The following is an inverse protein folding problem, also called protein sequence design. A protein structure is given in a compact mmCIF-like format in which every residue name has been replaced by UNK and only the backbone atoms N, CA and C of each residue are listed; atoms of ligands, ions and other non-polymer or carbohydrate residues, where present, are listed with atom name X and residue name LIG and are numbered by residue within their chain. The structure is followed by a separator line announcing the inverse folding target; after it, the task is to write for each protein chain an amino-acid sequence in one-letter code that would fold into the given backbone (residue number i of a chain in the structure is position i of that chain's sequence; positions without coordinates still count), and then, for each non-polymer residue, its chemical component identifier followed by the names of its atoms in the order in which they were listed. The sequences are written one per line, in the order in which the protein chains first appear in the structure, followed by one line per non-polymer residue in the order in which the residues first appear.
data_IF_424065609222
#
_entry.id   IF_424065609222
#
_cell.length_a   1.000
_cell.length_b   1.000
_cell.length_c   1.000
_cell.angle_alpha   90.00
_cell.angle_beta   90.00
_cell.angle_gamma   90.00
#
_symmetry.space_group_name_H-M   'P 1'
#
loop_
_entity.id
_entity.type
_entity.pdbx_description
1 polymer ?
#
# COMPACT_ATOMS: atom_id res chain seq x y z
N UNK A 1 17.64 17.47 24.99
CA UNK A 1 16.87 17.94 24.40
C UNK A 1 16.10 17.81 23.35
N UNK A 2 15.09 17.02 23.07
CA UNK A 2 14.64 16.83 21.46
C UNK A 2 14.52 17.74 20.52
N UNK A 3 14.54 17.07 19.68
CA UNK A 3 14.66 17.93 17.93
C UNK A 3 13.26 18.10 17.82
N UNK A 4 12.69 19.82 17.17
CA UNK A 4 11.65 19.94 16.94
C UNK A 4 11.05 18.85 15.71
N UNK A 5 9.97 19.06 15.16
CA UNK A 5 9.44 18.50 14.27
C UNK A 5 9.90 19.19 12.61
N UNK A 6 10.09 20.01 12.69
CA UNK A 6 11.04 20.52 11.25
C UNK A 6 12.32 20.55 11.16
N UNK A 7 12.90 20.48 12.39
CA UNK A 7 14.47 19.79 12.18
C UNK A 7 14.58 18.03 12.17
N UNK A 8 13.57 17.75 12.50
CA UNK A 8 13.61 16.08 12.01
C UNK A 8 13.31 16.04 10.68
N UNK A 9 12.89 16.97 10.07
CA UNK A 9 11.97 16.75 8.47
C UNK A 9 13.35 16.95 7.81
N UNK A 10 13.88 18.35 8.53
CA UNK A 10 15.07 18.60 7.54
C UNK A 10 16.31 18.01 7.63
N UNK A 11 15.86 16.84 8.48
CA UNK A 11 17.40 15.99 8.38
C UNK A 11 16.91 15.19 7.35
N UNK A 12 15.63 14.66 7.66
CA UNK A 12 15.20 13.55 6.24
C UNK A 12 15.07 14.19 5.09
N UNK A 13 14.98 15.41 4.98
CA UNK A 13 15.36 16.11 3.58
C UNK A 13 16.64 15.83 3.34
N UNK A 14 17.29 16.62 3.91
CA UNK A 14 19.12 16.70 3.30
C UNK A 14 19.58 15.17 3.07
N UNK A 15 19.33 14.56 4.04
CA UNK A 15 19.89 12.77 4.05
C UNK A 15 19.09 12.02 2.53
N UNK A 16 17.83 12.31 2.05
CA UNK A 16 16.82 12.15 0.83
C UNK A 16 17.88 12.65 -0.05
N UNK A 17 18.12 13.65 0.11
CA UNK A 17 18.91 14.65 -1.20
C UNK A 17 20.18 14.38 -1.58
N UNK A 18 20.70 13.89 -0.70
CA UNK A 18 22.12 13.37 -0.65
C UNK A 18 21.79 12.04 -1.28
N UNK A 19 21.00 10.99 -0.78
CA UNK A 19 20.73 10.16 -1.57
C UNK A 19 20.67 10.02 -3.07
N UNK A 20 19.03 11.36 -3.53
CA UNK A 20 19.06 11.42 -4.68
C UNK A 20 20.08 11.80 -5.65
N UNK A 21 21.08 12.41 -4.79
CA UNK A 21 22.15 12.92 -5.39
C UNK A 21 23.36 11.56 -5.80
N UNK A 22 23.54 10.83 -4.69
CA UNK A 22 24.29 9.55 -5.14
C UNK A 22 23.94 8.46 -6.13
N UNK A 23 22.53 8.16 -5.65
CA UNK A 23 22.11 7.05 -6.67
C UNK A 23 21.24 7.72 -8.17
N UNK A 24 21.18 8.95 -8.30
CA UNK A 24 21.45 9.45 -9.82
C UNK A 24 22.54 9.66 -10.86
N UNK A 25 24.16 9.15 -9.93
CA UNK A 25 25.04 8.86 -10.25
C UNK A 25 25.39 7.53 -10.96
N UNK A 26 24.43 6.58 -10.41
CA UNK A 26 24.53 5.05 -10.41
C UNK A 26 24.16 4.67 -11.80
N UNK A 27 24.33 3.86 -12.55
CA UNK A 27 24.34 3.88 -13.82
C UNK A 27 23.94 2.30 -14.08
N UNK A 28 24.14 1.62 -13.15
CA UNK A 28 24.17 -0.24 -12.73
C UNK A 28 22.41 -0.51 -12.63
N UNK A 29 21.91 -1.46 -13.11
CA UNK A 29 20.66 -2.04 -12.83
C UNK A 29 20.53 -2.24 -11.42
N UNK A 30 19.51 -2.17 -10.41
CA UNK A 30 19.17 -2.63 -9.29
C UNK A 30 19.11 -4.11 -9.93
N UNK A 31 19.39 -5.08 -8.67
CA UNK A 31 19.68 -6.70 -8.68
C UNK A 31 18.54 -7.01 -7.80
N UNK A 32 18.30 -6.48 -6.84
CA UNK A 32 17.72 -6.86 -5.54
C UNK A 32 16.14 -6.22 -4.92
N UNK A 33 15.30 -6.28 -4.77
CA UNK A 33 14.41 -5.26 -4.16
C UNK A 33 14.29 -5.08 -2.72
N UNK A 34 15.43 -5.87 -2.20
CA UNK A 34 16.43 -5.44 -0.74
C UNK A 34 17.50 -4.30 -1.16
N UNK A 35 17.71 -3.39 -1.92
CA UNK A 35 18.40 -2.65 -1.97
C UNK A 35 17.32 -1.34 -2.92
N UNK A 36 17.75 -0.68 -2.05
CA UNK A 36 17.11 0.75 -2.62
C UNK A 36 17.68 1.60 -4.19
N UNK A 37 16.89 2.10 -4.49
CA UNK A 37 17.52 2.95 -5.64
C UNK A 37 16.81 4.21 -6.06
N UNK A 38 17.06 4.56 -6.69
CA UNK A 38 16.64 6.36 -6.94
C UNK A 38 15.00 6.54 -6.67
N UNK A 39 14.32 5.03 -7.33
CA UNK A 39 13.03 5.17 -7.28
C UNK A 39 12.07 5.27 -5.71
N UNK A 40 13.11 4.09 -5.16
CA UNK A 40 13.20 4.32 -3.69
C UNK A 40 13.36 5.61 -3.15
N UNK A 41 14.06 6.30 -3.17
CA UNK A 41 14.29 7.60 -2.41
C UNK A 41 13.38 8.97 -3.19
N UNK A 42 12.94 8.26 -4.37
CA UNK A 42 12.05 9.23 -5.11
C UNK A 42 10.57 9.06 -4.52
N UNK A 43 9.92 7.48 -3.90
CA UNK A 43 8.61 7.43 -3.95
C UNK A 43 8.97 8.15 -2.06
N UNK A 44 10.04 7.66 -1.44
CA UNK A 44 10.16 8.19 -0.03
C UNK A 44 10.02 9.95 0.38
N UNK A 45 10.53 10.68 -0.74
CA UNK A 45 10.78 12.17 -1.09
C UNK A 45 8.87 12.57 -1.51
N UNK A 46 8.45 11.74 -2.16
CA UNK A 46 6.90 12.15 -2.08
C UNK A 46 6.07 11.84 -0.88
N UNK A 47 6.76 10.58 -0.09
CA UNK A 47 5.61 10.54 1.27
C UNK A 47 6.24 11.76 2.20
N UNK A 48 7.51 12.17 2.33
CA UNK A 48 7.67 12.94 3.07
C UNK A 48 7.12 14.70 2.99
N UNK A 49 7.43 14.87 1.72
CA UNK A 49 6.59 16.18 1.26
C UNK A 49 5.45 15.86 1.00
N UNK A 50 4.33 15.20 1.01
CA UNK A 50 2.72 15.03 1.20
C UNK A 50 2.77 14.89 2.91
N UNK A 51 3.61 14.52 3.69
CA UNK A 51 3.42 14.51 5.25
C UNK A 51 3.63 15.94 5.59
N UNK A 52 4.31 16.52 5.09
CA UNK A 52 4.56 18.44 5.16
C UNK A 52 3.67 18.99 4.59
N UNK A 53 2.19 18.64 3.61
CA UNK A 53 1.92 19.32 3.06
C UNK A 53 2.51 20.13 1.59
N UNK A 54 3.43 19.81 1.19
CA UNK A 54 4.00 20.70 0.23
C UNK A 54 3.51 19.69 -1.16
N UNK A 55 2.36 19.92 -1.12
CA UNK A 55 1.87 19.34 -2.61
C UNK A 55 2.21 19.16 -3.78
N UNK A 56 2.69 20.08 -4.22
CA UNK A 56 3.66 20.16 -5.28
C UNK A 56 5.27 19.50 -5.41
N UNK A 57 5.58 19.71 -4.60
CA UNK A 57 6.70 18.34 -4.35
C UNK A 57 6.33 17.08 -3.84
N UNK A 58 5.26 16.95 -3.34
CA UNK A 58 4.76 15.13 -3.77
C UNK A 58 4.40 14.82 -4.81
N UNK A 59 3.91 15.95 -5.33
CA UNK A 59 3.50 15.00 -6.90
C UNK A 59 4.63 15.12 -7.98
N UNK A 60 5.87 16.32 -7.48
CA UNK A 60 6.84 16.02 -8.51
C UNK A 60 7.31 14.64 -8.43
N UNK A 61 7.54 14.04 -7.17
CA UNK A 61 8.41 13.29 -6.70
C UNK A 61 7.50 11.95 -7.04
N UNK A 62 6.15 11.49 -6.81
CA UNK A 62 5.59 11.12 -7.45
C UNK A 62 5.67 10.82 -8.49
N UNK A 63 5.30 11.39 -9.25
CA UNK A 63 5.46 11.39 -11.16
C UNK A 63 6.86 10.82 -11.55
N UNK A 64 8.16 11.64 -10.83
CA UNK A 64 9.51 11.23 -11.10
C UNK A 64 9.43 9.31 -10.90
N UNK A 65 8.62 9.03 -9.47
CA UNK A 65 9.09 7.42 -9.81
C UNK A 65 7.70 6.52 -10.76
N UNK A 66 6.38 7.47 -11.27
CA UNK A 66 5.58 6.79 -11.93
C UNK A 66 6.44 6.74 -13.28
N UNK A 67 7.42 7.48 -13.83
CA UNK A 67 8.00 7.28 -14.68
C UNK A 67 9.18 6.16 -15.41
N UNK A 68 9.51 6.39 -13.39
CA UNK A 68 10.45 5.08 -13.42
C UNK A 68 10.12 3.63 -13.62
N UNK A 69 8.58 3.26 -13.03
CA UNK A 69 8.14 2.44 -12.29
C UNK A 69 6.83 2.38 -12.36
N UNK A 70 6.15 2.35 -13.66
CA UNK A 70 4.58 2.06 -13.21
C UNK A 70 3.63 1.32 -13.16
N UNK A 71 4.16 0.37 -13.24
CA UNK A 71 3.23 -1.45 -13.19
C UNK A 71 2.40 -1.49 -11.92
N UNK A 72 1.69 -1.68 -12.62
CA UNK A 72 0.62 -1.96 -11.18
C UNK A 72 0.23 -3.48 -12.38
N UNK A 73 0.05 -4.12 -10.77
CA UNK A 73 -0.71 -5.62 -10.80
C UNK A 73 -2.10 -5.42 -11.63
N UNK A 74 -2.33 -6.02 -12.61
CA UNK A 74 -4.08 -6.01 -12.97
C UNK A 74 -4.52 -7.11 -12.22
N UNK A 75 -5.22 -6.80 -11.38
CA UNK A 75 -5.86 -8.16 -10.91
C UNK A 75 -7.50 -8.70 -11.67
N UNK A 76 -7.86 -7.78 -12.62
CA UNK A 76 -8.65 -8.75 -13.33
C UNK A 76 -7.71 -10.12 -14.16
N UNK A 77 -6.72 -10.12 -14.49
CA UNK A 77 -5.94 -11.11 -15.09
C UNK A 77 -4.97 -11.53 -14.25
N UNK A 78 -4.46 -10.96 -12.96
CA UNK A 78 -3.71 -12.04 -12.41
C UNK A 78 -4.24 -11.91 -10.71
N UNK A 79 -3.97 -12.90 -10.38
CA UNK A 79 -4.51 -13.34 -9.01
C UNK A 79 -3.34 -14.03 -8.27
N UNK A 80 -2.01 -13.37 -8.53
CA UNK A 80 -1.08 -13.32 -7.22
C UNK A 80 -1.11 -12.28 -6.21
N UNK A 81 -0.77 -13.13 -5.38
CA UNK A 81 -0.61 -12.59 -3.58
C UNK A 81 0.10 -11.15 -3.81
N UNK A 82 -0.74 -10.21 -3.16
CA UNK A 82 -0.01 -9.14 -2.69
C UNK A 82 1.33 -9.15 -2.36
N UNK A 83 1.64 -10.33 -1.39
CA UNK A 83 2.90 -9.86 -0.94
C UNK A 83 3.89 -10.73 -1.61
N UNK A 84 3.85 -10.91 -2.83
CA UNK A 84 5.05 -11.62 -3.29
C UNK A 84 6.08 -11.40 -3.53
N UNK A 85 7.16 -11.11 -3.59
CA UNK A 85 8.36 -10.85 -3.95
C UNK A 85 8.93 -10.36 -5.11
N UNK A 86 8.31 -11.34 -6.55
CA UNK A 86 8.06 -11.03 -7.78
C UNK A 86 6.49 -10.28 -8.33
N UNK A 87 6.39 -9.47 -7.22
CA UNK A 87 4.73 -8.66 -7.54
C UNK A 87 5.87 -7.72 -8.49
N UNK A 88 5.11 -6.97 -9.46
CA UNK A 88 5.14 -6.44 -10.30
C UNK A 88 5.43 -4.64 -9.95
N UNK A 89 4.39 -4.50 -8.66
CA UNK A 89 4.75 -3.37 -8.21
C UNK A 89 5.37 -2.74 -7.11
N UNK A 90 6.75 -3.59 -6.45
CA UNK A 90 7.56 -4.16 -5.71
C UNK A 90 8.72 -2.89 -6.12
N UNK A 91 8.89 -1.69 -5.36
CA UNK A 91 10.32 -1.15 -5.07
C UNK A 91 11.18 -1.27 -4.30
N UNK A 92 10.77 -1.30 -3.16
CA UNK A 92 11.50 -1.61 -2.69
C UNK A 92 11.20 -2.38 -1.19
N UNK A 93 11.97 -3.20 -0.53
CA UNK A 93 11.40 -3.85 0.81
C UNK A 93 12.70 -4.24 1.65
N UNK A 94 12.32 -4.03 3.00
CA UNK A 94 13.63 -4.22 3.97
C UNK A 94 13.56 -6.05 4.53
N UNK A 95 12.51 -6.43 3.50
CA UNK A 95 12.43 -7.92 3.89
C UNK A 95 11.81 -8.21 4.74
N UNK A 96 11.56 -9.82 5.46
CA UNK A 96 11.14 -9.80 6.40
C UNK A 96 9.51 -10.31 6.48
N UNK A 97 9.39 -11.20 7.57
CA UNK A 97 8.04 -12.01 7.68
C UNK A 97 6.79 -11.17 8.37
N UNK A 98 6.90 -9.89 8.77
CA UNK A 98 6.26 -9.32 10.01
C UNK A 98 4.46 -9.75 9.78
N UNK A 99 4.27 -9.27 8.18
CA UNK A 99 2.85 -9.54 8.42
C UNK A 99 2.49 -11.00 8.23
N UNK A 100 3.19 -11.85 7.58
CA UNK A 100 3.02 -13.40 8.43
C UNK A 100 2.76 -13.69 9.42
N UNK A 101 3.53 -13.36 10.19
CA UNK A 101 3.87 -13.38 11.80
C UNK A 101 2.80 -12.85 12.97
N UNK A 102 2.39 -11.04 11.97
CA UNK A 102 0.98 -11.00 12.96
C UNK A 102 -0.45 -11.61 12.51
N UNK A 103 -0.21 -12.24 11.98
CA UNK A 103 -1.42 -13.32 11.04
C UNK A 103 -1.72 -14.38 11.37
N UNK A 104 -0.21 -14.74 11.44
CA UNK A 104 -0.06 -16.45 11.67
C UNK A 104 -0.65 -17.76 12.73
N UNK A 105 -0.67 -16.74 13.83
CA UNK A 105 -1.88 -17.30 15.05
C UNK A 105 -3.16 -17.02 15.05
N UNK A 106 -4.31 -17.76 13.56
CA UNK A 106 -5.20 -17.37 13.39
C UNK A 106 -6.52 -16.88 15.01
N UNK A 107 -5.90 -18.14 15.90
CA UNK A 107 -6.69 -17.93 16.92
C UNK A 107 -6.31 -16.86 17.75
N UNK A 108 -5.42 -16.17 17.86
CA UNK A 108 -4.84 -15.48 18.76
C UNK A 108 -3.70 -13.74 17.92
N UNK A 109 -4.08 -14.18 16.69
CA UNK A 109 -3.30 -12.98 15.95
C UNK A 109 -4.33 -11.72 15.28
N UNK A 110 -3.75 -10.98 14.87
CA UNK A 110 -4.22 -9.31 13.99
C UNK A 110 -5.17 -10.07 13.03
N UNK A 111 -6.30 -9.50 13.07
CA UNK A 111 -7.52 -9.55 12.21
C UNK A 111 -7.41 -8.24 11.57
N UNK A 112 -8.09 -8.58 9.85
CA UNK A 112 -8.73 -7.55 9.22
C UNK A 112 -10.41 -6.96 10.02
N UNK A 113 -10.28 -5.57 10.68
CA UNK A 113 -11.15 -5.17 11.55
C UNK A 113 -12.47 -5.03 10.55
N UNK A 114 -13.75 -5.34 10.78
CA UNK A 114 -15.05 -5.50 9.77
C UNK A 114 -14.90 -3.80 9.20
N UNK A 115 -15.09 -2.80 9.66
CA UNK A 115 -14.88 -1.63 9.32
C UNK A 115 -14.23 -1.49 7.93
N UNK A 116 -12.70 -2.54 8.36
CA UNK A 116 -11.79 -2.68 6.78
C UNK A 116 -12.08 -3.43 5.68
N UNK A 117 -12.75 -4.28 6.35
CA UNK A 117 -13.07 -5.17 5.39
C UNK A 117 -14.77 -4.83 4.42
N UNK A 118 -15.79 -4.28 5.20
CA UNK A 118 -16.71 -3.38 4.61
C UNK A 118 -16.84 -2.39 3.88
N UNK A 119 -15.35 -1.81 3.53
CA UNK A 119 -15.51 -0.45 2.54
C UNK A 119 -15.17 -1.13 1.02
N UNK A 120 -14.77 -2.55 0.93
CA UNK A 120 -14.51 -2.88 -0.63
C UNK A 120 -15.73 -3.56 -1.16
N UNK A 121 -16.49 -2.95 -2.07
CA UNK A 121 -17.50 -3.66 -3.10
C UNK A 121 -17.53 -4.74 -3.37
N UNK A 122 -18.18 -5.74 -3.63
CA UNK A 122 -18.33 -6.52 -4.61
C UNK A 122 -17.28 -6.47 -5.85
N UNK A 123 -17.64 -5.49 -6.62
CA UNK A 123 -16.40 -5.25 -7.96
C UNK A 123 -15.07 -4.89 -7.76
N UNK A 124 -14.76 -4.80 -6.34
CA UNK A 124 -13.36 -4.17 -6.04
C UNK A 124 -13.10 -6.08 -6.09
N UNK A 125 -12.22 -6.42 -6.52
CA UNK A 125 -11.15 -7.33 -6.92
C UNK A 125 -10.22 -7.91 -5.58
N UNK A 126 -9.46 -6.85 -4.85
CA UNK A 126 -9.08 -6.75 -3.33
C UNK A 126 -9.63 -7.62 -2.59
N UNK A 127 -10.85 -7.54 -2.09
CA UNK A 127 -11.80 -7.93 -1.42
C UNK A 127 -12.09 -9.86 -1.54
N UNK A 128 -11.98 -10.37 -2.40
CA UNK A 128 -11.44 -11.68 -2.76
C UNK A 128 -10.41 -12.11 -3.38
N UNK A 129 -9.40 -11.12 -3.46
CA UNK A 129 -8.28 -11.83 -4.02
C UNK A 129 -6.92 -11.39 -2.41
N UNK A 130 -7.25 -10.14 -1.65
CA UNK A 130 -6.41 -9.91 -1.16
C UNK A 130 -6.74 -10.22 0.22
N UNK A 131 -8.21 -10.31 0.42
CA UNK A 131 -9.01 -10.37 2.08
C UNK A 131 -9.84 -11.89 2.08
N UNK A 132 -9.65 -12.87 2.79
CA UNK A 132 -10.87 -13.81 3.05
C UNK A 132 -11.71 -13.38 4.13
N UNK A 133 -12.81 -14.32 4.30
CA UNK A 133 -13.66 -14.10 5.05
C UNK A 133 -14.36 -15.84 5.64
N UNK A 134 -14.21 -16.35 6.63
CA UNK A 134 -14.99 -17.49 7.02
C UNK A 134 -15.73 -17.06 8.20
N UNK A 135 -16.60 -17.29 8.35
CA UNK A 135 -17.64 -17.05 9.78
C UNK A 135 -17.12 -15.65 9.93
N UNK A 136 -17.28 -15.22 11.29
CA UNK A 136 -16.88 -13.74 12.33
C UNK A 136 -15.30 -13.65 11.54
N UNK A 137 -14.30 -14.10 10.96
CA UNK A 137 -13.03 -13.95 10.85
C UNK A 137 -12.64 -13.39 9.27
N UNK A 138 -11.58 -12.25 9.50
CA UNK A 138 -11.39 -11.90 8.13
C UNK A 138 -9.86 -11.70 7.82
N UNK A 139 -9.21 -11.98 6.78
CA UNK A 139 -7.45 -12.01 7.21
C UNK A 139 -7.12 -11.21 5.71
N UNK A 140 -5.90 -11.47 5.34
CA UNK A 140 -5.27 -11.42 4.00
C UNK A 140 -4.99 -12.78 3.48
N UNK A 141 -5.67 -12.76 2.15
CA UNK A 141 -5.07 -13.99 1.56
C UNK A 141 -4.07 -14.29 0.96
N UNK A 142 -3.89 -15.81 1.39
CA UNK A 142 -2.48 -15.96 1.14
C UNK A 142 -2.77 -17.49 -0.63
N UNK A 143 -3.14 -17.37 -1.62
CA UNK A 143 -3.69 -17.93 -2.58
C UNK A 143 -3.06 -18.50 -2.81
N UNK A 144 -1.49 -18.61 -3.09
CA UNK A 144 -0.25 -19.38 -3.94
C UNK A 144 -0.05 -20.94 -2.97
N UNK A 145 -0.05 -20.17 -1.73
CA UNK A 145 0.07 -21.03 -0.43
C UNK A 145 -0.89 -22.77 -0.55
N UNK A 146 -1.91 -22.76 -1.25
CA UNK A 146 -2.76 -23.10 -1.12
C UNK A 146 -2.54 -24.37 -2.49
N UNK A 147 -1.81 -23.93 -3.37
CA UNK A 147 -1.06 -24.95 -4.51
C UNK A 147 0.02 -26.00 -4.35
N UNK A 148 0.46 -25.34 -3.07
CA UNK A 148 1.69 -26.30 -3.00
C UNK A 148 1.14 -27.38 -1.96
N UNK A 149 -0.18 -26.83 -1.13
CA UNK A 149 -0.59 -27.43 0.07
C UNK A 149 -2.09 -28.36 -0.62
N UNK A 150 -2.01 -28.95 -1.80
CA UNK A 150 -3.06 -29.63 -2.42
C UNK A 150 -3.21 -31.55 -1.62
N UNK A 151 -1.80 -31.39 -1.10
CA UNK A 151 -1.68 -32.68 0.23
C UNK A 151 -2.34 -32.60 1.15
N UNK A 152 -3.22 -31.30 1.78
CA UNK A 152 -3.54 -31.55 3.47
C UNK A 152 -4.40 -31.93 3.51
N UNK A 153 -5.17 -32.30 4.29
CA UNK A 153 -6.18 -32.90 4.61
C UNK A 153 -7.21 -31.86 3.72
N UNK A 154 -8.33 -32.15 3.37
CA UNK A 154 -10.09 -31.58 2.19
C UNK A 154 -10.31 -30.30 3.26
N UNK A 155 -9.94 -30.36 4.63
CA UNK A 155 -10.53 -29.42 6.02
C UNK A 155 -9.43 -28.15 6.06
N UNK A 156 -8.78 -28.00 5.10
CA UNK A 156 -7.66 -26.86 5.47
C UNK A 156 -8.34 -25.44 4.56
N UNK A 157 -9.26 -24.51 5.53
CA UNK A 157 -9.62 -23.49 5.29
C UNK A 157 -8.32 -22.80 5.24
N UNK A 158 -8.01 -21.34 4.50
CA UNK A 158 -7.33 -20.21 4.76
C UNK A 158 -6.30 -19.99 5.65
N UNK A 159 -7.26 -19.92 6.64
CA UNK A 159 -6.16 -20.25 7.89
C UNK A 159 -5.06 -20.91 8.22
N UNK A 160 -5.29 -21.96 7.63
CA UNK A 160 -4.34 -22.98 7.63
C UNK A 160 -3.37 -22.85 6.77
N UNK A 161 -2.77 -22.43 5.87
CA UNK A 161 -2.19 -21.38 4.69
C UNK A 161 -1.11 -21.10 5.56
N UNK A 162 -1.05 -20.65 6.84
CA UNK A 162 -0.05 -19.90 7.51
C UNK A 162 0.56 -21.04 8.07
N UNK A 163 -0.07 -21.44 8.64
CA UNK A 163 0.40 -22.81 9.90
C UNK A 163 1.65 -24.12 8.95
N UNK A 164 0.92 -23.85 7.73
CA UNK A 164 1.33 -25.05 7.46
C UNK A 164 2.82 -24.22 6.64
N UNK A 165 3.10 -22.96 5.72
CA UNK A 165 4.23 -22.80 6.06
C UNK A 165 5.20 -22.47 7.16
N UNK A 166 4.94 -22.63 8.20
CA UNK A 166 5.60 -22.70 9.27
C UNK A 166 6.31 -23.76 10.21
N UNK A 167 5.41 -24.82 9.44
CA UNK A 167 5.87 -26.13 9.93
C UNK A 167 6.65 -26.81 9.10
N UNK A 168 7.41 -26.60 8.61
CA UNK A 168 8.86 -27.02 7.48
C UNK A 168 8.00 -27.57 6.45
N UNK A 169 7.29 -27.09 5.51
CA UNK A 169 6.42 -27.80 4.82
C UNK A 169 7.78 -26.92 3.17
N UNK A 170 8.57 -27.73 2.37
CA UNK A 170 9.41 -27.68 1.94
C UNK A 170 9.51 -27.17 0.72
N UNK A 171 8.92 -25.53 0.69
CA UNK A 171 9.60 -24.62 -0.12
C UNK A 171 8.90 -22.82 0.42
N UNK A 172 10.00 -22.56 0.67
CA UNK A 172 10.00 -20.92 1.14
C UNK A 172 9.37 -20.29 -0.50
N UNK A 173 8.39 -19.13 -0.14
CA UNK A 173 7.99 -18.76 -1.20
C UNK A 173 8.69 -17.17 -0.48
N UNK A 174 9.38 -16.43 -1.37
CA UNK A 174 9.79 -15.57 -1.10
C UNK A 174 8.93 -13.91 -1.31
N UNK A 175 8.98 -14.00 0.23
CA UNK A 175 7.83 -12.47 0.45
C UNK A 175 8.11 -11.51 1.23
N UNK A 176 7.35 -10.50 0.48
CA UNK A 176 8.42 -8.94 0.84
C UNK A 176 7.49 -8.71 1.98
N UNK A 177 6.43 -9.08 3.06
CA UNK A 177 6.15 -8.63 3.94
C UNK A 177 6.17 -7.59 5.49
N UNK A 178 7.49 -7.16 4.81
CA UNK A 178 8.03 -6.06 5.60
C UNK A 178 6.83 -5.10 6.06
N UNK A 179 7.45 -4.49 7.44
CA UNK A 179 6.27 -3.05 7.54
C UNK A 179 6.77 -2.09 7.26
N UNK A 180 7.78 -2.29 6.21
CA UNK A 180 8.44 -0.97 5.65
C UNK A 180 8.86 -1.99 4.00
N UNK A 181 7.24 -1.08 3.42
CA UNK A 181 7.34 -1.84 2.01
C UNK A 181 6.66 -0.84 0.97
N UNK A 182 7.53 -0.66 -0.04
CA UNK A 182 7.22 0.30 -1.31
C UNK A 182 6.95 0.16 -2.36
N UNK A 183 5.75 0.40 -2.97
CA UNK A 183 5.03 -0.52 -4.28
C UNK A 183 4.57 0.85 -5.30
N UNK A 184 4.69 0.62 -6.58
CA UNK A 184 4.10 2.12 -7.31
C UNK A 184 2.58 2.65 -6.78
N UNK A 185 2.14 1.46 -6.39
CA UNK A 185 0.09 1.80 -6.11
C UNK A 185 0.44 2.96 -5.28
N UNK A 186 1.76 3.06 -3.96
CA UNK A 186 1.41 4.48 -3.31
C UNK A 186 1.86 5.45 -3.80
N UNK A 187 2.86 5.76 -5.01
CA UNK A 187 2.81 6.70 -6.28
C UNK A 187 1.33 7.27 -6.47
N UNK A 188 1.23 6.75 -7.32
CA UNK A 188 -0.14 7.35 -7.86
C UNK A 188 -1.26 7.46 -7.25
N UNK A 189 -1.01 7.04 -5.43
CA UNK A 189 -2.04 7.62 -4.65
C UNK A 189 -1.46 9.25 -3.93
N UNK A 190 -0.11 9.35 -3.53
CA UNK A 190 0.49 10.65 -3.41
C UNK A 190 0.35 11.40 -4.90
N UNK A 191 0.22 11.02 -5.54
CA UNK A 191 -0.07 11.89 -6.88
C UNK A 191 -1.31 12.75 -6.56
N UNK A 192 -1.92 11.47 -6.97
CA UNK A 192 -4.04 11.47 -6.82
C UNK A 192 -4.21 12.87 -5.84
N UNK A 193 -3.65 12.43 -4.74
CA UNK A 193 -3.91 13.06 -3.07
C UNK A 193 -3.14 14.83 -3.30
N UNK A 194 -2.07 14.90 -3.41
CA UNK A 194 -1.04 15.70 -3.92
C UNK A 194 -1.98 16.43 -4.86
N UNK A 195 -2.62 16.03 -6.07
CA UNK A 195 -2.92 17.10 -7.30
C UNK A 195 -3.99 17.43 -6.56
N UNK A 196 -5.44 16.45 -5.91
CA UNK A 196 -6.28 16.86 -5.60
C UNK A 196 -6.30 18.27 -4.54
N UNK A 197 -5.46 17.94 -3.76
CA UNK A 197 -4.79 19.53 -2.79
C UNK A 197 -4.55 20.65 -3.11
N UNK A 198 -3.87 20.77 -4.25
CA UNK A 198 -3.86 22.08 -5.28
C UNK A 198 -4.97 22.06 -6.25
N UNK A 199 -6.30 21.35 -6.18
CA UNK A 199 -7.03 21.89 -7.49
C UNK A 199 -7.21 21.42 -8.33
N UNK A 200 -6.21 20.56 -8.52
CA UNK A 200 -6.16 19.91 -10.45
C UNK A 200 -6.53 18.47 -10.15
N UNK A 201 -7.68 18.59 -10.55
CA UNK A 201 -8.88 17.44 -10.01
C UNK A 201 -8.39 16.21 -11.17
N UNK A 202 -8.28 17.18 -12.01
CA UNK A 202 -8.72 15.89 -13.41
C UNK A 202 -7.02 15.15 -13.37
N UNK A 203 -5.91 15.86 -13.17
CA UNK A 203 -4.77 14.88 -12.66
C UNK A 203 -5.19 14.04 -11.51
N UNK A 204 -5.42 14.67 -10.46
CA UNK A 204 -6.13 13.63 -9.64
C UNK A 204 -6.77 12.51 -9.97
N UNK A 205 -7.95 12.68 -10.64
CA UNK A 205 -9.03 11.50 -11.14
C UNK A 205 -7.81 10.66 -12.00
N UNK A 206 -6.95 11.25 -12.95
CA UNK A 206 -6.52 10.40 -13.60
C UNK A 206 -5.11 9.33 -12.98
N UNK A 207 -4.91 9.87 -11.43
CA UNK A 207 -3.74 9.15 -11.12
C UNK A 207 -4.72 7.91 -10.47
N UNK A 208 -5.78 8.05 -9.42
CA UNK A 208 -6.32 7.36 -8.74
C UNK A 208 -7.38 6.20 -9.87
N UNK A 209 -7.87 6.90 -10.73
CA UNK A 209 -8.56 6.23 -11.73
C UNK A 209 -7.47 4.63 -12.55
N UNK A 210 -6.67 5.70 -12.65
CA UNK A 210 -5.07 4.80 -13.28
C UNK A 210 -4.98 3.04 -12.41
N UNK A 211 -4.41 3.17 -11.15
CA UNK A 211 -5.21 2.25 -9.86
C UNK A 211 -5.91 1.51 -9.72
N UNK A 212 -7.34 2.35 -10.33
CA UNK A 212 -8.16 1.50 -9.57
C UNK A 212 -8.95 0.74 -10.67
N UNK A 213 -8.63 0.82 -12.09
CA UNK A 213 -8.24 0.23 -13.76
C UNK A 213 -7.93 -1.48 -12.75
N UNK A 214 -7.12 -0.98 -12.12
CA UNK A 214 -6.32 -2.67 -12.04
C UNK A 214 -6.84 -3.39 -10.86
N UNK A 215 -7.99 -2.44 -9.69
CA UNK A 215 -8.44 -3.20 -9.09
C UNK A 215 -9.45 -3.69 -8.95
N UNK A 216 -10.51 -2.49 -10.17
CA UNK A 216 -12.03 -2.84 -10.23
C UNK A 216 -12.26 -3.74 -10.72
N UNK A 217 -13.22 -4.86 -11.25
CA UNK A 217 -14.06 -5.29 -12.04
C UNK A 217 -13.99 -4.25 -13.56
N UNK A 218 -13.75 -4.54 -14.35
CA UNK A 218 -13.96 -4.00 -15.70
C UNK A 218 -15.19 -4.20 -15.95
N UNK A 219 -15.62 -2.88 -17.09
CA UNK A 219 -17.04 -3.25 -16.73
C UNK A 219 -17.80 -2.56 -15.80
N UNK A 220 -17.46 -2.70 -14.33
CA UNK A 220 -18.29 -2.18 -13.08
C UNK A 220 -18.44 -0.71 -12.97
N UNK A 221 -19.83 -0.80 -12.30
CA UNK A 221 -20.39 0.56 -12.26
C UNK A 221 -19.34 0.96 -10.78
N UNK A 222 -18.91 2.39 -10.94
CA UNK A 222 -18.04 2.97 -10.20
C UNK A 222 -16.85 2.47 -10.48
N UNK A 223 -16.43 2.05 -11.28
CA UNK A 223 -14.96 1.60 -11.62
C UNK A 223 -14.07 2.99 -11.37
N UNK A 224 -14.73 3.97 -12.26
CA UNK A 224 -13.71 5.50 -11.84
C UNK A 224 -14.46 6.25 -11.23
N UNK A 225 -13.57 6.97 -10.40
CA UNK A 225 -14.07 8.28 -9.45
C UNK A 225 -14.17 9.23 -10.72
N UNK A 226 -15.43 9.75 -10.45
CA UNK A 226 -15.95 11.01 -11.14
C UNK A 226 -16.20 12.33 -10.13
N UNK A 227 -16.10 12.07 -8.90
CA UNK A 227 -16.30 13.24 -8.00
C UNK A 227 -15.11 14.37 -8.00
N UNK A 228 -15.86 15.43 -7.72
CA UNK A 228 -14.87 16.73 -7.77
C UNK A 228 -15.07 17.70 -6.18
N UNK A 229 -14.26 18.50 -5.91
CA UNK A 229 -14.24 18.93 -4.44
C UNK A 229 -13.59 18.22 -3.33
N UNK A 230 -14.02 18.61 -2.29
CA UNK A 230 -14.03 18.01 -1.17
C UNK A 230 -14.63 16.61 -1.08
N UNK A 231 -15.47 16.11 -2.30
CA UNK A 231 -15.70 14.30 -2.07
C UNK A 231 -14.34 13.34 -2.86
N UNK A 232 -14.10 14.39 -3.84
CA UNK A 232 -12.85 13.68 -4.75
C UNK A 232 -11.67 13.24 -3.71
N UNK A 233 -11.84 14.16 -2.35
CA UNK A 233 -10.73 14.40 -1.66
C UNK A 233 -10.92 12.91 -0.83
N UNK A 234 -12.23 13.19 0.10
CA UNK A 234 -12.72 11.71 0.37
C UNK A 234 -12.01 10.55 -0.42
N UNK A 235 -12.66 10.60 -1.44
CA UNK A 235 -12.62 8.88 -2.63
C UNK A 235 -11.29 8.90 -2.84
N UNK A 236 -10.35 9.25 -2.57
CA UNK A 236 -9.19 9.09 -2.76
C UNK A 236 -8.35 8.81 -1.56
N UNK A 237 -8.88 9.65 -0.43
CA UNK A 237 -8.74 8.70 0.65
C UNK A 237 -8.92 7.57 1.06
N UNK A 238 -10.21 7.77 0.78
CA UNK A 238 -10.71 6.18 0.71
C UNK A 238 -9.81 5.06 0.24
N UNK A 239 -9.37 5.61 -1.49
CA UNK A 239 -8.84 4.59 -2.01
C UNK A 239 -7.60 4.05 -1.75
N UNK A 240 -6.90 5.15 -0.94
CA UNK A 240 -5.68 5.02 0.00
C UNK A 240 -5.77 3.66 0.97
N UNK A 241 -6.78 4.10 1.89
CA UNK A 241 -6.99 3.24 3.08
C UNK A 241 -7.39 1.52 2.67
N UNK A 242 -7.66 1.50 1.33
CA UNK A 242 -8.16 0.38 1.01
C UNK A 242 -6.53 -0.25 0.46
N UNK A 243 -5.92 0.20 -0.56
CA UNK A 243 -4.90 0.32 -1.23
C UNK A 243 -3.47 0.03 -0.10
N UNK A 244 -3.55 0.88 0.98
CA UNK A 244 -2.09 0.53 1.62
C UNK A 244 -2.35 0.08 2.72
N UNK A 245 -3.53 -0.96 3.02
CA UNK A 245 -3.61 -2.07 4.20
C UNK A 245 -3.03 -2.66 4.62
N UNK A 246 -2.28 -2.68 5.92
CA UNK A 246 -1.90 -3.74 6.80
C UNK A 246 -0.08 -2.97 6.17
N UNK A 247 -0.31 -1.74 5.74
CA UNK A 247 1.50 -1.79 5.58
C UNK A 247 2.34 -0.22 6.31
N UNK A 248 1.59 -0.14 7.15
CA UNK A 248 2.29 0.80 8.43
C UNK A 248 1.28 2.35 7.90
N UNK A 249 0.93 2.92 6.95
CA UNK A 249 0.44 3.96 6.46
C UNK A 249 -0.82 4.48 7.36
N UNK A 250 -1.47 3.67 7.56
CA UNK A 250 -3.18 4.14 8.40
C UNK A 250 -2.84 5.39 9.24
N UNK A 251 -2.12 5.09 10.36
CA UNK A 251 -1.67 5.41 11.57
C UNK A 251 -1.18 7.09 11.06
N UNK A 252 -0.40 7.09 10.52
CA UNK A 252 0.60 8.51 10.06
C UNK A 252 -0.61 8.90 8.94
N UNK A 253 -1.53 8.16 8.44
CA UNK A 253 -2.72 9.12 7.26
C UNK A 253 -3.63 9.81 7.98
N UNK A 254 -3.67 9.28 9.29
CA UNK A 254 -4.63 9.66 10.09
C UNK A 254 -4.17 10.98 10.88
N UNK A 255 -3.28 11.07 11.08
CA UNK A 255 -2.50 12.47 12.18
C UNK A 255 -2.44 13.16 11.46
N UNK A 256 -1.61 13.12 10.11
CA UNK A 256 -1.74 13.96 9.05
C UNK A 256 -3.12 15.13 8.44
N UNK A 257 -4.11 13.92 8.01
CA UNK A 257 -5.35 14.10 7.93
C UNK A 257 -6.19 15.63 8.84
N UNK A 258 -5.79 14.66 9.90
CA UNK A 258 -6.13 16.17 11.42
C UNK A 258 -6.01 17.35 11.33
N UNK A 259 -4.97 17.66 10.88
CA UNK A 259 -3.94 18.91 10.60
C UNK A 259 -3.99 19.33 9.12
N UNK A 260 -4.59 18.30 8.52
CA UNK A 260 -4.58 18.80 6.49
C UNK A 260 -5.20 20.53 6.22
N UNK A 261 -4.37 21.45 5.61
CA UNK A 261 -4.99 22.80 5.61
C UNK A 261 -5.99 22.46 4.38
N UNK A 262 -6.52 21.38 4.07
CA UNK A 262 -7.38 21.20 3.24
C UNK A 262 -8.03 19.97 3.32
N UNK A 263 -9.27 20.20 3.75
CA UNK A 263 -10.55 18.81 4.07
C UNK A 263 -9.81 18.16 5.52
N UNK A 264 -9.95 19.18 6.59
CA UNK A 264 -9.37 18.58 7.48
C UNK A 264 -10.06 17.36 7.97
N UNK A 265 -9.97 15.66 8.41
CA UNK A 265 -10.73 14.87 9.08
C UNK A 265 -10.23 14.80 10.75
N UNK A 266 -10.82 14.59 11.25
CA UNK A 266 -11.04 14.18 12.73
C UNK A 266 -11.99 12.81 12.98
N UNK A 267 -10.81 12.28 12.73
CA UNK A 267 -11.23 10.69 13.62
C UNK A 267 -10.93 10.28 15.05
N UNK A 268 -12.05 10.20 15.77
CA UNK A 268 -12.25 9.04 17.13
C UNK A 268 -11.86 7.64 17.30
N UNK A 269 -11.22 7.51 17.55
CA UNK A 269 -11.11 5.95 18.04
C UNK A 269 -11.74 5.71 19.40
N UNK A 270 -12.72 5.15 19.65
CA UNK A 270 -13.19 4.28 21.05
C UNK A 270 -12.70 3.07 20.74
N UNK A 271 -12.22 2.60 21.74
CA UNK A 271 -11.89 0.92 22.18
C UNK A 271 -13.12 0.58 23.34
N UNK A 272 -13.98 0.12 22.88
CA UNK A 272 -15.05 -0.79 23.96
C UNK A 272 -14.35 -2.03 25.30
N UNK A 273 -13.76 -1.72 26.36
CA UNK A 273 -13.74 -2.88 26.96
C UNK A 273 -14.43 -3.81 27.26
#
# INVERSE_FOLDING_TARGET
TRNTVQETYDLILSDLQAAEEAFGKVKAEKKSIYRADLTAVYLLLSRVHLYMQNWQKAAEYAQKVISRHSRLVDLNTNTDRLVLESNAENIFSMGGDDLPVMFKYMYQGLRVSKSQYDIYTNNDLRRSQWLWKSGKFQGLTMREVTKTYNQLPEKTEPRYYWFAYSEGLRGYIPEVSSIFWMRSAEAYLNLAEAEAYQGNEDAARSAVNKLRAARIKKDAAGLNITSNGSQLIKDIRLERRKELMLQGHRWFDLRRYRVCSVEPEKISITHDY
#
